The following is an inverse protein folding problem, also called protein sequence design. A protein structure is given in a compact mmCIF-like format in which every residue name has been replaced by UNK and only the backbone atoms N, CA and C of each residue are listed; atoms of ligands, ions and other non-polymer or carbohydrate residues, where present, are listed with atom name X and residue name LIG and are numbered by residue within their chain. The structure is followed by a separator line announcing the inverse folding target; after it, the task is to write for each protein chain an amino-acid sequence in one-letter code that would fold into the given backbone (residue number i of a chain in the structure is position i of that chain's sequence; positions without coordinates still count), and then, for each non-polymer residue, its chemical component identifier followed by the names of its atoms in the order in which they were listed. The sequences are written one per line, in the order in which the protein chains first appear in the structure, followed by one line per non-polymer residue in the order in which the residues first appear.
data_IF_503361725225
#
_entry.id   IF_503361725225
#
_cell.length_a   1.000
_cell.length_b   1.000
_cell.length_c   1.000
_cell.angle_alpha   90.00
_cell.angle_beta   90.00
_cell.angle_gamma   90.00
#
_symmetry.space_group_name_H-M   'P 1'
#
loop_
_entity.id
_entity.type
_entity.pdbx_description
1 polymer ?
#
# COMPACT_ATOMS: atom_id res chain seq x y z
N UNK A 1 13.51 -4.34 -12.08
CA UNK A 1 13.20 -5.29 -12.06
C UNK A 1 11.87 -5.39 -11.99
N UNK A 2 10.95 -4.52 -11.44
CA UNK A 2 9.79 -4.28 -11.28
C UNK A 2 8.81 -3.96 -12.64
N UNK A 3 10.11 -2.97 -13.66
CA UNK A 3 9.47 -2.91 -14.87
C UNK A 3 9.65 -3.77 -15.72
N UNK A 4 10.37 -4.09 -15.51
CA UNK A 4 10.28 -5.45 -16.83
C UNK A 4 9.61 -6.91 -16.65
N UNK A 5 9.00 -6.61 -14.78
CA UNK A 5 8.10 -8.13 -15.03
C UNK A 5 6.26 -7.48 -15.38
N UNK A 6 6.51 -6.12 -15.13
CA UNK A 6 5.27 -5.13 -15.74
C UNK A 6 4.93 -5.09 -17.76
N UNK A 7 6.23 -5.13 -17.88
CA UNK A 7 6.22 -4.92 -19.71
C UNK A 7 5.91 -6.53 -19.85
N UNK A 8 6.62 -7.37 -19.27
CA UNK A 8 6.07 -8.81 -19.69
C UNK A 8 4.85 -9.27 -19.19
N UNK A 9 4.03 -8.29 -18.36
CA UNK A 9 2.94 -9.03 -17.40
C UNK A 9 2.68 -10.07 -17.32
N UNK A 10 3.98 -10.58 -16.23
CA UNK A 10 3.75 -11.72 -15.58
C UNK A 10 2.91 -11.52 -14.57
N UNK A 11 2.53 -12.66 -14.31
CA UNK A 11 1.05 -13.27 -12.89
C UNK A 11 2.17 -12.39 -11.65
N UNK A 12 1.27 -12.75 -10.50
CA UNK A 12 2.03 -12.23 -9.36
C UNK A 12 3.04 -13.41 -8.75
N UNK A 13 2.69 -14.42 -9.24
CA UNK A 13 3.68 -16.03 -8.44
C UNK A 13 5.15 -15.80 -9.29
N UNK A 14 4.96 -15.42 -10.79
CA UNK A 14 6.15 -15.18 -11.49
C UNK A 14 6.72 -13.84 -11.48
N UNK A 15 6.37 -13.14 -10.82
CA UNK A 15 7.03 -11.94 -10.29
C UNK A 15 7.91 -12.36 -9.04
N UNK A 16 6.86 -13.37 -8.58
CA UNK A 16 8.00 -12.98 -6.76
C UNK A 16 9.31 -14.44 -7.40
N UNK A 17 8.72 -15.49 -8.20
CA UNK A 17 10.00 -16.66 -8.53
C UNK A 17 11.37 -15.68 -9.30
N UNK A 18 10.63 -14.41 -9.89
CA UNK A 18 11.87 -13.16 -10.63
C UNK A 18 12.41 -12.65 -9.73
N UNK A 19 11.72 -12.56 -8.87
CA UNK A 19 12.34 -11.45 -7.42
C UNK A 19 13.25 -12.63 -6.80
N UNK A 20 13.10 -13.80 -6.43
CA UNK A 20 13.80 -14.57 -5.96
C UNK A 20 15.35 -15.06 -6.81
N UNK A 21 14.95 -14.36 -7.88
CA UNK A 21 16.82 -15.54 -8.89
C UNK A 21 17.01 -13.93 -8.54
N UNK A 22 16.61 -12.62 -8.78
CA UNK A 22 17.33 -11.89 -9.75
C UNK A 22 17.53 -10.81 -8.18
N UNK A 23 16.77 -10.68 -6.94
CA UNK A 23 17.14 -9.64 -6.07
C UNK A 23 17.69 -10.13 -4.73
N UNK A 24 17.39 -11.93 -4.59
CA UNK A 24 17.21 -12.02 -3.14
C UNK A 24 19.00 -12.63 -3.07
N UNK A 25 20.01 -12.81 -3.96
CA UNK A 25 21.39 -12.91 -3.63
C UNK A 25 22.23 -11.13 -3.32
N UNK A 26 21.43 -10.68 -3.90
CA UNK A 26 22.01 -9.29 -3.57
C UNK A 26 21.12 -8.93 -2.13
N UNK A 27 20.26 -9.12 -1.44
CA UNK A 27 19.08 -8.78 -0.63
C UNK A 27 20.61 -9.45 1.15
N UNK A 28 20.25 -10.68 0.16
CA UNK A 28 21.26 -11.52 1.72
C UNK A 28 23.05 -11.15 1.64
N UNK A 29 23.47 -10.63 0.27
CA UNK A 29 25.03 -9.65 0.68
C UNK A 29 24.67 -8.37 1.21
N UNK A 30 24.09 -7.80 1.49
CA UNK A 30 23.57 -6.17 2.01
C UNK A 30 23.13 -6.76 3.41
N UNK A 31 22.90 -7.94 3.83
CA UNK A 31 22.24 -8.08 4.97
C UNK A 31 23.64 -8.98 5.71
N UNK A 32 24.40 -9.20 4.68
CA UNK A 32 25.92 -9.74 5.76
C UNK A 32 26.37 -8.88 5.93
N UNK A 33 26.53 -7.74 5.28
CA UNK A 33 27.59 -6.45 4.85
C UNK A 33 26.92 -5.70 6.54
N UNK A 34 25.88 -5.46 6.35
CA UNK A 34 25.06 -4.88 7.63
C UNK A 34 25.11 -5.55 9.25
N UNK A 35 25.56 -6.60 8.85
CA UNK A 35 25.39 -7.64 10.01
C UNK A 35 27.54 -6.88 10.44
N UNK A 36 28.30 -7.68 9.76
CA UNK A 36 29.80 -6.89 9.49
C UNK A 36 29.68 -5.86 10.14
N UNK A 37 29.17 -4.73 9.37
CA UNK A 37 29.49 -3.52 10.05
C UNK A 37 28.88 -3.08 11.91
N UNK A 38 27.77 -4.05 11.92
CA UNK A 38 27.27 -3.84 13.50
C UNK A 38 28.14 -3.52 14.52
N UNK A 39 29.49 -4.76 13.72
CA UNK A 39 30.34 -5.40 15.23
C UNK A 39 31.01 -4.32 14.68
N UNK A 40 31.60 -3.26 13.75
CA UNK A 40 32.65 -2.82 14.11
C UNK A 40 32.10 -1.03 14.19
N UNK A 41 31.15 -0.49 14.18
CA UNK A 41 30.26 0.65 14.50
C UNK A 41 30.40 0.72 15.62
N UNK A 42 30.77 2.16 15.92
CA UNK A 42 29.94 3.02 17.04
C UNK A 42 28.12 2.82 17.41
N UNK A 43 27.66 2.18 18.33
CA UNK A 43 26.39 2.36 18.25
C UNK A 43 25.75 3.70 18.31
N UNK A 44 26.40 4.82 18.58
CA UNK A 44 25.40 6.16 18.87
C UNK A 44 26.25 6.83 17.46
N UNK A 45 26.76 6.80 16.76
CA UNK A 45 27.75 7.34 15.25
C UNK A 45 26.40 6.92 14.10
N UNK A 46 26.24 7.89 13.08
CA UNK A 46 25.57 8.24 12.33
C UNK A 46 24.75 6.58 11.65
N UNK A 47 25.95 6.45 11.20
CA UNK A 47 26.24 4.88 10.16
C UNK A 47 25.66 3.58 10.94
N UNK A 48 26.03 3.74 12.22
CA UNK A 48 25.50 3.06 13.58
C UNK A 48 24.61 2.56 13.74
N UNK A 49 23.49 3.34 13.60
CA UNK A 49 22.02 4.15 14.14
C UNK A 49 21.44 4.35 12.73
N UNK A 50 21.98 3.80 11.69
CA UNK A 50 21.21 3.53 10.18
C UNK A 50 21.51 1.93 9.98
N UNK A 51 22.66 1.42 10.63
CA UNK A 51 22.81 -0.31 10.21
C UNK A 51 21.65 -0.68 11.27
N UNK A 52 21.95 -0.75 12.59
CA UNK A 52 20.73 -0.77 13.48
C UNK A 52 19.39 -1.04 13.27
N UNK A 53 18.77 0.29 12.78
CA UNK A 53 17.69 0.90 12.02
C UNK A 53 17.02 0.02 10.89
N UNK A 54 18.05 -0.66 9.86
CA UNK A 54 18.22 -1.33 8.93
C UNK A 54 18.01 -2.99 9.07
N UNK A 55 18.59 -3.57 10.23
CA UNK A 55 18.71 -4.55 10.90
C UNK A 55 17.09 -4.80 12.16
N UNK A 56 17.37 -3.57 11.95
CA UNK A 56 15.71 -4.45 13.44
C UNK A 56 14.46 -4.21 12.18
N UNK A 57 14.35 -3.70 10.93
CA UNK A 57 13.21 -3.67 10.13
C UNK A 57 13.91 -4.89 9.11
N UNK A 58 14.36 -5.53 9.23
CA UNK A 58 15.30 -6.78 8.11
C UNK A 58 13.94 -7.77 7.71
N UNK A 59 13.19 -8.23 8.92
CA UNK A 59 11.97 -9.45 9.06
C UNK A 59 10.91 -8.74 8.12
N UNK A 60 11.03 -7.53 8.13
CA UNK A 60 9.38 -6.47 7.43
C UNK A 60 10.00 -6.66 6.26
N UNK A 61 11.30 -6.06 5.83
CA UNK A 61 11.76 -5.91 4.51
C UNK A 61 11.69 -6.94 3.16
N UNK A 62 12.25 -8.10 3.97
CA UNK A 62 12.12 -9.56 3.40
C UNK A 62 10.87 -9.98 3.02
N UNK A 63 9.55 -9.53 4.12
CA UNK A 63 8.34 -10.12 3.19
C UNK A 63 7.99 -9.86 1.76
N UNK A 64 8.51 -9.05 0.92
CA UNK A 64 8.57 -9.27 -0.28
C UNK A 64 9.07 -10.26 -0.99
N UNK A 65 9.68 -11.15 -1.01
CA UNK A 65 10.14 -12.31 -0.99
C UNK A 65 9.46 -13.18 -0.78
N UNK A 66 8.41 -13.59 0.45
CA UNK A 66 7.41 -14.20 0.56
C UNK A 66 6.11 -14.30 0.32
N UNK A 67 5.91 -13.52 -0.30
CA UNK A 67 4.54 -12.71 -0.66
C UNK A 67 4.33 -12.39 -1.62
N UNK A 68 3.42 -12.99 -2.45
CA UNK A 68 3.45 -12.69 -4.35
C UNK A 68 3.17 -11.52 -4.32
N UNK A 69 1.80 -10.98 -3.82
CA UNK A 69 0.79 -10.20 -4.22
C UNK A 69 1.62 -8.58 -3.05
N UNK A 70 2.71 -8.57 -2.63
CA UNK A 70 3.77 -7.52 -2.23
C UNK A 70 4.42 -7.08 -2.90
N UNK A 71 4.07 -5.65 -3.61
CA UNK A 71 4.97 -4.84 -3.96
C UNK A 71 5.85 -4.43 -3.73
N UNK A 72 7.19 -4.16 -4.58
CA UNK A 72 8.70 -3.94 -4.25
C UNK A 72 8.44 -1.98 -3.86
N UNK A 73 7.60 -1.62 -4.53
CA UNK A 73 7.09 -0.33 -4.00
C UNK A 73 6.12 0.28 -3.64
N UNK A 74 5.87 1.11 -2.42
CA UNK A 74 4.75 2.11 -2.08
C UNK A 74 4.30 3.04 -2.90
N UNK A 75 4.93 3.30 -4.29
CA UNK A 75 3.96 4.55 -4.99
C UNK A 75 2.61 4.15 -5.50
N UNK A 76 1.95 3.01 -5.42
CA UNK A 76 0.50 2.87 -5.29
C UNK A 76 0.02 3.51 -3.79
N UNK A 77 0.28 3.29 -2.71
CA UNK A 77 0.13 3.82 -1.38
C UNK A 77 0.20 5.66 -1.30
N UNK A 78 1.22 5.80 -1.63
CA UNK A 78 1.98 7.38 -1.84
C UNK A 78 0.60 7.82 -2.71
N UNK A 79 0.45 7.46 -4.51
CA UNK A 79 -0.18 8.41 -5.24
C UNK A 79 -1.90 8.26 -4.33
N UNK A 80 -2.37 6.97 -3.38
CA UNK A 80 -3.92 7.32 -2.70
C UNK A 80 -3.93 8.97 -1.30
N UNK A 81 -2.68 8.74 -0.96
CA UNK A 81 -2.62 9.88 -0.13
C UNK A 81 -2.67 11.32 -0.96
N UNK A 82 -2.18 11.42 -2.34
CA UNK A 82 -2.08 12.46 -2.86
C UNK A 82 -3.42 13.57 -2.41
N UNK A 83 -4.70 12.71 -3.13
CA UNK A 83 -5.80 13.82 -2.70
C UNK A 83 -5.91 14.65 -1.19
N UNK A 84 -5.47 13.67 0.01
CA UNK A 84 -5.26 13.55 1.14
C UNK A 84 -4.14 15.06 1.35
N UNK A 85 -3.16 15.03 0.69
CA UNK A 85 -1.97 15.94 1.35
C UNK A 85 -2.39 17.62 0.63
N UNK A 86 -3.14 17.07 -0.94
CA UNK A 86 -3.21 18.73 -1.85
C UNK A 86 -4.41 18.94 -0.92
N UNK A 87 -5.45 18.29 -0.35
CA UNK A 87 -6.50 18.96 0.05
C UNK A 87 -6.12 19.84 1.52
N UNK A 88 -5.29 18.97 2.26
CA UNK A 88 -4.44 19.77 3.15
C UNK A 88 -3.98 20.95 2.95
N UNK A 89 -3.57 20.98 2.03
CA UNK A 89 -3.29 22.77 1.34
C UNK A 89 -4.30 23.96 1.16
N UNK A 90 -5.17 23.26 1.11
CA UNK A 90 -6.57 23.76 0.80
C UNK A 90 -7.46 23.88 1.82
N UNK A 91 -7.24 23.02 2.62
CA UNK A 91 -8.75 23.25 3.95
C UNK A 91 -7.76 23.20 4.96
N UNK A 92 -6.72 23.32 5.25
CA UNK A 92 -5.48 23.48 6.45
C UNK A 92 -5.62 22.10 7.72
N UNK A 93 -7.06 21.62 7.91
CA UNK A 93 -7.59 20.89 8.89
C UNK A 93 -8.29 19.94 8.25
N UNK A 94 -8.89 18.77 9.17
CA UNK A 94 -10.20 17.96 8.72
C UNK A 94 -11.38 18.47 9.75
N UNK A 95 -10.99 19.49 10.47
CA UNK A 95 -11.93 20.19 11.32
C UNK A 95 -11.75 19.38 12.99
N UNK A 96 -11.46 18.34 13.55
CA UNK A 96 -10.90 17.41 14.29
C UNK A 96 -10.76 16.17 14.26
N UNK A 97 -9.74 15.63 15.81
CA UNK A 97 -9.38 14.12 15.49
C UNK A 97 -11.08 13.46 15.23
N UNK A 98 -12.02 13.37 15.58
CA UNK A 98 -13.33 12.41 15.37
C UNK A 98 -13.60 12.36 13.92
N UNK A 99 -12.92 14.09 13.07
CA UNK A 99 -13.73 13.25 12.05
C UNK A 99 -12.57 12.97 10.72
N UNK A 100 -11.43 13.09 11.37
CA UNK A 100 -10.10 12.11 10.67
C UNK A 100 -10.50 10.74 9.83
N UNK A 101 -11.00 9.51 10.81
CA UNK A 101 -11.16 8.50 10.58
C UNK A 101 -12.48 8.63 9.37
N UNK A 102 -13.36 9.41 9.28
CA UNK A 102 -14.89 9.20 8.75
C UNK A 102 -14.44 10.25 7.21
N UNK A 103 -13.59 10.84 6.87
CA UNK A 103 -12.76 11.28 5.96
C UNK A 103 -12.00 10.56 4.93
N UNK A 104 -11.19 9.73 6.03
CA UNK A 104 -10.41 8.72 5.35
C UNK A 104 -10.92 7.72 4.80
N UNK A 105 -12.27 7.06 5.60
CA UNK A 105 -13.36 6.39 5.15
C UNK A 105 -13.90 7.18 3.62
N UNK A 106 -14.64 8.00 3.22
CA UNK A 106 -14.98 8.65 2.47
C UNK A 106 -13.52 8.42 1.26
N UNK A 107 -12.30 9.14 1.53
CA UNK A 107 -11.57 9.23 0.45
C UNK A 107 -11.00 7.66 0.22
N UNK A 108 -11.14 6.57 1.01
CA UNK A 108 -10.78 5.21 0.43
C UNK A 108 -11.91 4.75 -0.44
N UNK A 109 -12.85 4.89 -0.11
CA UNK A 109 -14.04 4.83 -1.15
C UNK A 109 -13.86 5.29 -2.57
N UNK A 110 -13.99 6.74 -2.85
CA UNK A 110 -13.37 7.02 -3.94
C UNK A 110 -12.31 7.12 -4.54
N UNK A 111 -11.06 6.26 -3.46
CA UNK A 111 -10.20 6.20 -4.37
C UNK A 111 -10.22 4.32 -4.98
N UNK A 112 -10.81 3.81 -4.27
CA UNK A 112 -11.06 2.83 -4.84
C UNK A 112 -12.10 2.89 -5.96
N UNK A 113 -12.95 3.41 -5.94
CA UNK A 113 -13.63 4.00 -7.65
C UNK A 113 -13.11 4.08 -8.47
N UNK A 114 -12.02 4.81 -8.01
CA UNK A 114 -10.98 5.78 -9.35
C UNK A 114 -10.05 4.49 -9.49
N UNK A 115 -9.79 3.56 -8.73
CA UNK A 115 -8.86 2.33 -9.04
C UNK A 115 -9.38 1.53 -10.07
N UNK A 116 -10.79 1.28 -9.80
CA UNK A 116 -11.27 0.25 -10.49
C UNK A 116 -12.02 1.19 -11.60
N UNK A 117 -11.87 2.55 -11.67
CA UNK A 117 -12.65 2.77 -13.47
C UNK A 117 -14.01 3.08 -13.23
N UNK A 118 -14.51 2.57 -11.74
CA UNK A 118 -16.04 3.01 -11.19
C UNK A 118 -16.48 4.39 -11.26
N UNK A 119 -17.48 4.92 -11.79
CA UNK A 119 -17.80 6.38 -11.83
C UNK A 119 -18.55 6.40 -10.52
N UNK A 120 -17.51 7.52 -9.70
CA UNK A 120 -17.90 7.34 -8.16
C UNK A 120 -19.46 8.06 -7.82
N UNK A 121 -19.85 8.89 -8.58
CA UNK A 121 -21.31 9.86 -9.07
C UNK A 121 -22.25 8.79 -9.00
N UNK A 122 -22.16 7.96 -9.99
CA UNK A 122 -23.09 7.02 -10.29
C UNK A 122 -23.41 5.64 -8.61
N UNK A 123 -21.84 5.29 -8.57
CA UNK A 123 -21.91 4.58 -7.24
C UNK A 123 -22.24 4.66 -6.10
N UNK A 124 -22.51 5.76 -5.52
CA UNK A 124 -22.56 6.90 -4.64
C UNK A 124 -24.32 7.00 -4.53
N UNK A 125 -24.83 7.82 -5.66
CA UNK A 125 -26.15 7.48 -6.08
C UNK A 125 -26.88 6.06 -5.54
N UNK A 126 -26.34 5.39 -5.87
CA UNK A 126 -27.40 3.96 -5.46
C UNK A 126 -26.64 3.30 -4.65
N UNK A 127 -25.45 3.42 -3.62
CA UNK A 127 -25.53 2.51 -2.29
C UNK A 127 -25.84 3.86 -1.50
N UNK A 128 -25.88 4.89 -1.36
CA UNK A 128 -26.14 5.85 -0.17
C UNK A 128 -27.54 5.43 0.22
N UNK A 129 -28.49 5.68 -0.98
CA UNK A 129 -29.81 5.36 -0.31
C UNK A 129 -30.47 4.27 0.10
N UNK A 130 -30.88 4.01 1.00
CA UNK A 130 -31.22 2.92 1.95
C UNK A 130 -29.96 2.27 3.04
N UNK A 131 -29.09 2.88 2.85
CA UNK A 131 -27.57 2.86 3.70
C UNK A 131 -28.61 2.45 5.44
N UNK A 132 -28.74 3.39 5.73
CA UNK A 132 -29.13 3.16 7.23
C UNK A 132 -29.86 2.08 7.45
N UNK A 133 -30.70 1.18 6.82
CA UNK A 133 -31.49 0.36 7.05
C UNK A 133 -30.70 -1.05 6.55
N UNK A 134 -29.43 -1.39 6.35
CA UNK A 134 -28.95 -2.90 6.06
C UNK A 134 -27.68 -3.05 7.38
N UNK A 135 -27.75 -4.33 7.29
CA UNK A 135 -26.91 -5.07 8.38
C UNK A 135 -25.44 -5.10 8.41
N UNK A 136 -24.71 -4.88 9.26
CA UNK A 136 -23.13 -4.41 8.96
C UNK A 136 -22.47 -5.77 7.83
N UNK A 137 -23.20 -7.30 7.87
CA UNK A 137 -23.00 -8.04 7.21
C UNK A 137 -23.05 -7.67 5.38
N UNK A 138 -24.15 -6.95 5.43
CA UNK A 138 -25.02 -6.47 3.83
C UNK A 138 -23.53 -5.55 3.00
N UNK A 139 -23.13 -4.82 4.03
CA UNK A 139 -21.95 -3.50 3.60
C UNK A 139 -20.55 -4.17 2.72
N UNK A 140 -20.84 -5.57 2.78
CA UNK A 140 -19.82 -6.23 1.89
C UNK A 140 -19.97 -6.16 0.75
N UNK A 141 -21.01 -6.16 0.44
CA UNK A 141 -21.37 -6.07 -0.96
C UNK A 141 -21.68 -5.22 -1.99
N UNK A 142 -21.46 -3.87 -0.61
CA UNK A 142 -21.66 -2.43 -0.99
C UNK A 142 -20.60 -1.99 -1.42
N UNK A 143 -19.19 -2.55 -1.48
CA UNK A 143 -17.43 -2.21 -1.85
C UNK A 143 -17.66 -2.02 -3.69
N UNK A 144 -17.02 -0.68 -3.99
CA UNK A 144 -17.09 -0.42 -5.11
C UNK A 144 -16.48 -1.84 -6.31
N UNK A 145 -15.41 -2.90 -5.67
CA UNK A 145 -15.54 -3.96 -6.13
C UNK A 145 -16.79 -4.85 -6.61
N UNK A 146 -17.43 -4.81 -5.57
CA UNK A 146 -18.13 -5.47 -5.86
C UNK A 146 -19.88 -5.52 -6.60
N UNK A 147 -19.68 -3.60 -6.51
CA UNK A 147 -20.75 -2.97 -7.30
C UNK A 147 -20.21 -3.11 -8.82
N UNK A 148 -19.12 -2.94 -9.07
CA UNK A 148 -18.44 -3.19 -10.50
C UNK A 148 -19.19 -4.66 -11.07
N UNK A 149 -19.05 -5.17 -10.24
CA UNK A 149 -19.11 -6.95 -10.75
C UNK A 149 -20.69 -6.90 -11.01
N UNK A 150 -21.77 -6.14 -10.49
CA UNK A 150 -23.17 -6.36 -10.50
C UNK A 150 -23.90 -5.37 -11.42
N UNK A 151 -22.74 -4.36 -12.19
CA UNK A 151 -23.27 -3.22 -13.12
C UNK A 151 -21.87 -3.24 -14.53
N UNK A 152 -21.81 -4.26 -14.63
CA UNK A 152 -20.77 -3.86 -15.81
C UNK A 152 -20.86 -3.36 -16.91
#
# INVERSE_FOLDING_TARGET
MDRHAREQKLTADERLAYRREHALPWVAEIHEQCLALSKSLLPKSTLGQAVAYTLNLWPKLRRCFDYADVELSNNLAENSMRPVTLGRKNWLHVGSAHAGPKVAAIFSVIESCRRLGVPTKDYLLDVLPGMSRRTRSEYTQLTPARWLSTHP
#
